data_IF_299129134584
#
_entry.id   IF_299129134584
#
_cell.length_a   1.000
_cell.length_b   1.000
_cell.length_c   1.000
_cell.angle_alpha   90.00
_cell.angle_beta   90.00
_cell.angle_gamma   90.00
#
_symmetry.space_group_name_H-M   'P 1'
#
loop_
_entity.id
_entity.type
_entity.pdbx_description
1 polymer ?
#
# COMPACT_ATOMS: atom_id res chain seq x y z
N UNK A 1 -19.03 -8.47 7.40
CA UNK A 1 -19.48 -8.78 8.75
C UNK A 1 -20.53 -10.15 8.51
N UNK A 2 -21.51 -9.69 7.92
CA UNK A 2 -22.68 -11.45 7.67
C UNK A 2 -22.48 -12.82 7.88
N UNK A 3 -21.69 -13.08 6.74
CA UNK A 3 -20.59 -14.48 6.53
C UNK A 3 -19.82 -14.58 7.76
N UNK A 4 -19.41 -13.42 8.80
CA UNK A 4 -18.35 -13.98 9.75
C UNK A 4 -19.51 -14.01 10.68
N UNK A 5 -20.56 -13.59 10.98
CA UNK A 5 -21.86 -14.07 11.99
C UNK A 5 -22.49 -15.22 11.91
N UNK A 6 -22.70 -15.66 11.03
CA UNK A 6 -23.17 -17.05 10.27
C UNK A 6 -22.22 -17.84 10.52
N UNK A 7 -20.89 -18.40 10.40
CA UNK A 7 -19.71 -19.09 10.99
C UNK A 7 -19.38 -18.94 12.74
N UNK A 8 -19.43 -18.27 12.98
CA UNK A 8 -19.11 -18.20 14.75
C UNK A 8 -19.74 -16.50 14.95
N UNK A 9 -21.11 -16.57 16.07
CA UNK A 9 -21.81 -15.78 16.18
C UNK A 9 -20.58 -14.85 17.29
N UNK A 10 -20.04 -15.83 18.39
CA UNK A 10 -19.28 -15.41 19.50
C UNK A 10 -18.01 -13.88 18.82
N UNK A 11 -17.65 -15.18 17.85
CA UNK A 11 -16.43 -14.51 16.97
C UNK A 11 -16.88 -13.05 16.37
N UNK A 12 -18.28 -13.19 15.74
CA UNK A 12 -18.69 -11.49 15.32
C UNK A 12 -18.71 -10.57 16.54
N UNK A 13 -18.91 -11.02 17.15
CA UNK A 13 -19.76 -10.49 18.95
C UNK A 13 -18.48 -9.53 19.50
N UNK A 14 -17.46 -11.05 19.47
CA UNK A 14 -16.35 -10.38 20.01
C UNK A 14 -15.25 -9.00 18.81
N UNK A 15 -15.62 -9.41 17.71
CA UNK A 15 -14.79 -7.94 16.80
C UNK A 15 -15.67 -6.74 16.62
N UNK A 16 -17.18 -7.01 16.96
CA UNK A 16 -17.76 -6.03 17.13
C UNK A 16 -17.85 -5.08 18.23
N UNK A 17 -17.05 -6.07 19.13
CA UNK A 17 -17.12 -5.22 20.43
C UNK A 17 -15.45 -4.60 20.70
N UNK A 18 -14.55 -4.89 19.85
CA UNK A 18 -13.16 -4.73 20.42
C UNK A 18 -12.46 -4.24 19.24
N UNK A 19 -12.72 -4.41 17.87
CA UNK A 19 -12.54 -3.47 16.73
C UNK A 19 -13.23 -3.03 16.48
N UNK A 20 -12.84 -1.68 15.45
CA UNK A 20 -13.56 -0.90 14.34
C UNK A 20 -13.17 -1.01 13.10
N UNK A 21 -13.87 -2.43 12.39
CA UNK A 21 -13.46 -3.12 10.74
C UNK A 21 -13.34 -1.77 10.15
N UNK A 22 -13.58 -0.52 10.03
CA UNK A 22 -13.82 0.27 8.78
C UNK A 22 -12.01 1.04 9.02
N UNK A 23 -12.32 1.23 10.45
CA UNK A 23 -10.89 1.96 10.65
C UNK A 23 -9.31 1.02 10.83
N UNK A 24 -9.55 -0.09 11.41
CA UNK A 24 -8.28 -0.98 11.38
C UNK A 24 -8.13 -1.57 9.79
N UNK A 25 -9.32 -2.22 9.28
CA UNK A 25 -8.95 -2.72 7.92
C UNK A 25 -9.10 -2.69 6.76
N UNK A 26 -9.27 -1.17 6.51
CA UNK A 26 -9.73 -0.45 5.52
C UNK A 26 -8.33 0.74 5.04
N UNK A 27 -7.92 0.35 4.04
CA UNK A 27 -6.10 0.98 4.06
C UNK A 27 -6.50 2.57 3.65
N UNK A 28 -7.51 3.32 3.49
CA UNK A 28 -7.80 4.70 3.37
C UNK A 28 -7.65 5.19 4.61
N UNK A 29 -7.72 4.26 6.07
CA UNK A 29 -7.80 4.94 7.47
C UNK A 29 -6.75 4.71 8.07
N UNK A 30 -5.70 3.94 7.33
CA UNK A 30 -4.39 3.70 8.07
C UNK A 30 -3.35 5.02 8.23
N UNK A 31 -3.18 5.26 9.49
CA UNK A 31 -1.86 6.26 9.57
C UNK A 31 -0.57 6.39 7.97
N UNK A 32 -0.84 7.67 7.89
CA UNK A 32 0.31 7.94 6.19
C UNK A 32 1.38 7.47 6.66
N UNK A 33 1.89 7.48 8.07
CA UNK A 33 3.48 7.63 8.39
C UNK A 33 3.49 5.60 8.32
N UNK A 34 2.31 5.00 8.36
CA UNK A 34 2.46 2.64 8.27
C UNK A 34 2.09 2.71 6.91
N UNK A 35 1.19 3.53 6.15
CA UNK A 35 1.24 3.17 4.81
C UNK A 35 1.79 2.89 3.68
N UNK A 36 2.69 1.82 3.32
CA UNK A 36 3.47 1.34 2.35
C UNK A 36 3.01 0.48 1.13
N UNK A 37 3.32 0.86 0.18
CA UNK A 37 2.67 -0.25 -0.94
C UNK A 37 2.83 -1.62 -0.92
N UNK A 38 4.74 -1.12 0.18
CA UNK A 38 4.97 -2.96 0.15
C UNK A 38 4.69 -3.72 1.53
N UNK A 39 3.49 -3.04 2.20
CA UNK A 39 3.24 -3.84 3.35
C UNK A 39 2.24 -4.83 3.04
N UNK A 40 1.70 -4.73 2.21
CA UNK A 40 0.53 -5.87 1.62
C UNK A 40 1.48 -6.90 1.17
N UNK A 41 1.83 -8.15 1.38
CA UNK A 41 2.38 -9.25 0.89
C UNK A 41 3.89 -9.14 0.39
N UNK A 42 4.71 -8.40 -0.26
CA UNK A 42 5.13 -8.02 -1.92
C UNK A 42 6.56 -8.52 -1.12
N UNK A 43 6.27 -9.06 0.33
CA UNK A 43 8.20 -9.10 0.80
C UNK A 43 8.08 -10.99 0.63
N UNK A 44 7.07 -11.58 1.25
CA UNK A 44 6.88 -12.85 1.99
C UNK A 44 6.66 -13.88 0.92
N UNK A 45 5.66 -12.80 -0.46
CA UNK A 45 5.62 -14.02 -1.55
C UNK A 45 6.87 -14.42 -2.35
N UNK A 46 7.54 -13.01 -2.66
CA UNK A 46 8.89 -13.26 -3.32
C UNK A 46 10.01 -14.24 -2.49
N UNK A 47 9.80 -14.03 -1.00
CA UNK A 47 10.42 -14.87 -0.16
C UNK A 47 10.01 -16.01 0.01
N UNK A 48 8.85 -17.07 -0.09
CA UNK A 48 7.96 -17.62 0.03
C UNK A 48 8.37 -18.75 -1.32
N UNK A 49 8.56 -17.66 -2.19
CA UNK A 49 9.06 -18.48 -3.53
C UNK A 49 10.39 -19.21 -3.57
N UNK A 50 11.35 -18.50 -2.88
CA UNK A 50 12.68 -19.03 -2.71
C UNK A 50 12.63 -19.68 -1.85
N UNK A 51 12.27 -19.94 -0.66
CA UNK A 51 11.62 -21.07 0.70
C UNK A 51 10.86 -22.42 -0.09
N UNK A 52 10.29 -22.15 -0.89
CA UNK A 52 10.08 -23.27 -1.96
C UNK A 52 11.01 -24.05 -2.73
N UNK A 53 11.78 -23.21 -3.27
CA UNK A 53 13.09 -23.73 -4.25
C UNK A 53 13.79 -24.13 -3.54
N UNK A 54 14.53 -23.71 -2.12
CA UNK A 54 15.82 -24.28 -1.22
C UNK A 54 15.01 -25.25 -0.07
N UNK A 55 13.66 -25.64 0.21
CA UNK A 55 13.41 -26.33 1.37
C UNK A 55 13.50 -27.58 0.78
N UNK A 56 13.31 -28.22 -0.16
CA UNK A 56 14.28 -29.75 -0.36
C UNK A 56 15.19 -30.05 -0.54
N UNK A 57 16.41 -29.32 -0.20
CA UNK A 57 17.92 -29.28 -0.63
C UNK A 57 18.26 -29.77 1.27
N UNK A 58 20.08 -30.45 1.28
CA UNK A 58 20.10 -29.83 2.93
C UNK A 58 20.56 -28.90 3.63
N UNK A 59 20.46 -28.32 4.54
CA UNK A 59 20.58 -27.45 5.71
C UNK A 59 21.37 -26.60 4.85
N UNK A 60 22.82 -26.77 4.58
CA UNK A 60 23.94 -25.66 4.34
C UNK A 60 23.25 -25.35 2.70
N UNK A 61 22.84 -26.31 1.67
CA UNK A 61 22.72 -25.75 0.18
C UNK A 61 21.32 -24.82 0.62
N UNK A 62 20.39 -25.16 1.10
CA UNK A 62 19.00 -23.97 1.56
C UNK A 62 19.75 -22.94 1.92
N UNK A 63 20.34 -22.57 2.88
CA UNK A 63 20.71 -21.46 3.43
C UNK A 63 21.82 -20.56 2.56
N UNK A 64 22.29 -21.48 1.92
CA UNK A 64 23.58 -20.84 0.90
C UNK A 64 22.78 -20.17 -0.52
N UNK A 65 21.71 -21.03 -0.53
CA UNK A 65 20.75 -20.42 -2.13
C UNK A 65 19.66 -19.21 -1.31
N UNK A 66 19.14 -18.87 -0.04
CA UNK A 66 18.47 -18.18 0.13
C UNK A 66 19.64 -17.02 0.37
N UNK A 67 20.56 -16.93 0.65
CA UNK A 67 21.98 -15.96 1.08
C UNK A 67 22.01 -15.31 -0.23
N UNK A 68 21.91 -15.91 -1.72
CA UNK A 68 22.80 -16.03 -2.94
C UNK A 68 21.16 -15.28 -3.11
N UNK A 69 20.29 -15.90 -3.40
CA UNK A 69 19.44 -14.87 -3.64
C UNK A 69 18.64 -13.57 -3.44
N UNK A 70 18.97 -13.52 -1.93
CA UNK A 70 18.79 -12.07 -1.31
C UNK A 70 19.84 -11.67 -1.68
N UNK A 71 21.17 -11.82 -1.94
CA UNK A 71 21.96 -10.79 -2.14
C UNK A 71 21.84 -10.06 -3.67
N UNK A 72 21.56 -11.07 -4.16
CA UNK A 72 21.10 -10.57 -5.81
C UNK A 72 19.92 -9.75 -5.82
N UNK A 73 19.08 -9.52 -5.09
CA UNK A 73 17.43 -8.77 -5.34
C UNK A 73 18.41 -7.60 -4.52
N UNK A 74 19.23 -7.67 -3.78
CA UNK A 74 19.37 -6.17 -3.20
C UNK A 74 20.30 -5.63 -4.16
N UNK A 75 21.17 -6.29 -4.58
CA UNK A 75 22.24 -5.78 -5.64
C UNK A 75 21.09 -5.30 -6.90
N UNK A 76 20.52 -6.07 -7.67
CA UNK A 76 19.19 -5.69 -8.35
C UNK A 76 19.01 -4.18 -8.03
N UNK A 77 18.05 -4.20 -6.96
CA UNK A 77 17.64 -2.67 -6.40
C UNK A 77 18.26 -1.42 -6.31
N UNK A 78 19.06 -1.88 -5.70
CA UNK A 78 20.36 -0.89 -5.59
C UNK A 78 20.85 -0.23 -6.89
N UNK A 79 21.16 -0.90 -7.74
CA UNK A 79 21.57 -0.79 -9.27
C UNK A 79 20.25 0.02 -9.61
N UNK A 80 19.37 -1.05 -9.58
CA UNK A 80 18.11 0.07 -9.85
C UNK A 80 17.98 1.87 -9.75
N UNK A 81 18.28 1.89 -8.54
CA UNK A 81 18.05 3.14 -7.75
C UNK A 81 19.20 3.79 -8.34
N UNK A 82 20.79 3.56 -8.27
CA UNK A 82 21.55 4.30 -8.58
C UNK A 82 21.48 5.23 -9.73
N UNK A 83 21.04 4.54 -10.83
CA UNK A 83 20.52 4.94 -12.03
C UNK A 83 19.55 6.26 -11.89
N UNK A 84 18.90 5.98 -10.89
CA UNK A 84 18.26 6.89 -11.30
C UNK A 84 17.89 8.46 -10.33
N UNK A 85 18.01 9.53 -11.19
CA UNK A 85 17.87 10.87 -10.47
C UNK A 85 16.82 11.53 -9.99
N UNK A 86 16.62 11.68 -8.62
CA UNK A 86 15.49 12.74 -8.18
C UNK A 86 14.62 12.39 -6.86
N UNK A 87 13.60 12.90 -6.21
CA UNK A 87 13.42 12.64 -4.75
C UNK A 87 12.43 11.37 -5.10
N UNK A 88 11.95 11.25 -6.00
CA UNK A 88 10.77 10.61 -6.26
C UNK A 88 11.24 8.78 -7.12
N UNK A 89 11.29 7.59 -6.77
CA UNK A 89 10.79 6.64 -7.04
C UNK A 89 10.57 6.68 -8.31
N UNK A 90 10.80 5.51 -9.37
CA UNK A 90 10.44 5.22 -10.70
C UNK A 90 8.73 5.17 -10.58
N UNK A 91 8.44 3.84 -9.62
CA UNK A 91 7.48 3.20 -9.71
C UNK A 91 6.62 4.20 -9.09
N UNK A 92 6.56 4.38 -8.03
CA UNK A 92 5.30 6.00 -7.34
C UNK A 92 5.55 7.01 -8.72
N UNK A 93 6.67 7.49 -9.49
CA UNK A 93 6.53 8.43 -10.49
C UNK A 93 5.41 8.09 -11.69
N UNK A 94 5.45 6.48 -12.00
CA UNK A 94 4.51 5.68 -12.89
C UNK A 94 3.56 5.97 -12.30
N UNK A 95 2.90 5.72 -11.31
CA UNK A 95 1.50 5.81 -10.27
C UNK A 95 0.98 7.86 -10.72
N UNK A 96 2.08 8.62 -10.19
CA UNK A 96 1.66 9.70 -10.03
C UNK A 96 1.43 9.97 -11.79
N UNK A 97 1.59 10.29 -12.68
CA UNK A 97 1.50 10.16 -13.91
C UNK A 97 0.39 9.72 -14.25
N UNK A 98 0.03 8.51 -13.98
CA UNK A 98 -1.14 7.87 -14.46
C UNK A 98 -2.42 8.78 -13.93
N UNK A 99 -1.48 8.74 -12.54
CA UNK A 99 -3.18 9.73 -11.61
C UNK A 99 -3.22 10.92 -12.01
N UNK A 100 -2.22 11.48 -12.84
CA UNK A 100 -2.44 13.02 -13.48
C UNK A 100 -3.20 12.82 -14.13
N UNK A 101 -2.85 11.91 -15.70
CA UNK A 101 -3.98 11.46 -16.91
C UNK A 101 -5.23 10.83 -16.22
N UNK A 102 -5.68 10.28 -15.26
CA UNK A 102 -6.93 10.06 -14.99
C UNK A 102 -7.35 11.00 -14.28
N UNK A 103 -7.02 12.31 -14.15
CA UNK A 103 -7.59 13.53 -13.47
C UNK A 103 -7.97 14.50 -14.25
N UNK A 104 -7.76 14.22 -15.69
CA UNK A 104 -7.89 15.11 -16.84
C UNK A 104 -9.17 16.51 -16.75
N UNK A 105 -10.24 15.42 -16.29
CA UNK A 105 -12.01 16.10 -16.09
C UNK A 105 -12.06 16.23 -15.09
N UNK A 106 -11.20 16.98 -13.35
CA UNK A 106 -11.52 17.02 -12.24
C UNK A 106 -10.88 18.95 -11.91
N UNK A 107 -11.52 19.95 -11.83
CA UNK A 107 -11.42 20.74 -11.52
C UNK A 107 -11.46 20.72 -10.24
N UNK A 108 -10.75 22.12 -9.95
CA UNK A 108 -10.32 22.62 -8.07
C UNK A 108 -10.14 24.12 -8.16
N UNK A 109 -10.51 24.33 -7.22
CA UNK A 109 -10.37 25.85 -5.72
C UNK A 109 -9.39 25.51 -4.86
N UNK A 110 -8.51 26.24 -4.55
CA UNK A 110 -7.91 26.15 -3.58
C UNK A 110 -8.25 27.34 -2.18
N UNK A 111 -7.70 27.18 -0.92
CA UNK A 111 -8.56 28.08 -0.18
C UNK A 111 -7.60 28.99 0.35
N UNK A 112 -6.64 28.89 -0.38
CA UNK A 112 -5.33 29.65 0.23
C UNK A 112 -4.43 29.21 1.25
N UNK A 113 -4.68 27.82 1.59
CA UNK A 113 -4.21 27.35 2.56
C UNK A 113 -3.89 25.74 2.40
N UNK A 114 -4.53 24.70 3.15
CA UNK A 114 -3.94 23.30 2.76
C UNK A 114 -5.48 22.62 2.04
N UNK A 115 -6.82 23.69 2.18
CA UNK A 115 -7.84 22.98 1.46
C UNK A 115 -7.81 23.26 0.19
N UNK A 116 -8.79 22.36 -0.63
CA UNK A 116 -8.83 22.35 -1.75
C UNK A 116 -10.40 21.94 -2.23
N UNK A 117 -11.14 22.36 -2.90
CA UNK A 117 -12.28 21.90 -2.89
C UNK A 117 -12.19 21.28 -4.71
N UNK A 118 -12.31 19.77 -4.71
CA UNK A 118 -12.21 19.16 -6.04
C UNK A 118 -13.03 18.92 -6.59
N UNK A 119 -13.38 18.86 -7.71
CA UNK A 119 -14.89 18.56 -8.78
C UNK A 119 -14.96 17.54 -9.80
N UNK A 120 -15.38 16.39 -9.58
CA UNK A 120 -15.10 15.28 -10.54
C UNK A 120 -16.66 15.32 -10.93
N UNK A 121 -16.94 16.02 -12.29
CA UNK A 121 -17.91 15.76 -12.80
C UNK A 121 -19.35 16.36 -12.05
N UNK A 122 -20.08 15.61 -11.28
CA UNK A 122 -21.03 16.53 -10.40
C UNK A 122 -20.66 15.79 -9.33
N UNK A 123 -20.05 15.29 -8.59
CA UNK A 123 -19.43 14.96 -7.38
C UNK A 123 -17.94 16.23 -7.14
N UNK A 124 -18.57 16.41 -5.61
CA UNK A 124 -17.40 17.26 -5.30
C UNK A 124 -16.59 16.89 -3.46
N UNK A 125 -15.40 16.79 -3.46
CA UNK A 125 -14.43 16.36 -2.52
C UNK A 125 -14.05 17.62 -2.02
N UNK A 126 -13.83 17.74 -1.00
CA UNK A 126 -12.22 18.00 -0.05
C UNK A 126 -11.38 17.30 0.18
N UNK A 127 -10.66 17.98 -0.26
CA UNK A 127 -8.86 17.56 0.48
C UNK A 127 -7.87 19.00 1.30
N UNK A 128 -7.66 18.17 1.90
CA UNK A 128 -6.98 19.07 2.90
C UNK A 128 -5.38 18.73 2.96
N UNK A 129 -4.53 18.65 2.39
CA UNK A 129 -2.97 18.39 2.22
C UNK A 129 -2.33 18.27 3.02
N UNK A 130 -2.42 19.68 4.17
CA UNK A 130 -1.42 19.32 5.65
C UNK A 130 -2.30 18.10 6.27
N UNK A 131 -3.14 17.43 6.67
CA UNK A 131 -3.62 16.59 7.32
C UNK A 131 -3.97 15.37 6.44
N UNK A 132 -3.35 15.29 5.08
CA UNK A 132 -3.38 14.44 4.03
C UNK A 132 -4.70 13.55 4.47
N UNK A 133 -6.09 14.44 4.07
CA UNK A 133 -7.25 13.64 4.09
C UNK A 133 -7.90 13.96 3.04
N UNK A 134 -9.13 13.10 2.51
CA UNK A 134 -10.35 13.87 1.33
C UNK A 134 -11.45 13.26 1.85
N UNK A 135 -12.64 13.75 1.68
CA UNK A 135 -13.84 13.70 1.71
C UNK A 135 -14.53 12.18 0.66
N UNK A 136 -13.24 11.37 0.04
CA UNK A 136 -13.63 10.43 -0.85
C UNK A 136 -13.45 9.66 0.19
N UNK A 137 -12.60 9.44 1.15
CA UNK A 137 -12.25 8.66 2.52
C UNK A 137 -13.20 8.51 3.33
N UNK A 138 -14.37 8.84 3.28
CA UNK A 138 -15.29 9.00 5.19
C UNK A 138 -16.42 7.75 4.24
#
# INVERSE_FOLDING_TARGET
MKKLRDLSQSAHQWLIDHADPFKQWVRAFFPHDVVSDTLCNNYSEPFNAFLLEARDKPLITMLELIRSKVMEKIKDRFVAMSKKYGPICVKIKIILVKNVNDCVGYTHRWNGRDGFEVRAGHEQYIVNTRLFTCSCAT
#
